data_IF_858835392195
#
_entry.id   IF_858835392195
#
_cell.length_a   1.000
_cell.length_b   1.000
_cell.length_c   1.000
_cell.angle_alpha   90.00
_cell.angle_beta   90.00
_cell.angle_gamma   90.00
#
_symmetry.space_group_name_H-M   'P 1'
#
loop_
_entity.id
_entity.type
_entity.pdbx_description
1 polymer ?
#
# COMPACT_ATOMS: atom_id res chain seq x y z
N UNK A 1 -4.98 12.22 1.23
CA UNK A 1 -5.77 11.38 2.52
C UNK A 1 -4.71 10.43 2.89
N UNK A 2 -4.22 9.93 3.55
CA UNK A 2 -4.04 9.06 4.42
C UNK A 2 -5.03 7.92 4.39
N UNK A 3 -4.89 6.88 4.16
CA UNK A 3 -5.90 5.36 4.40
C UNK A 3 -5.32 4.59 5.30
N UNK A 4 -4.58 4.00 5.36
CA UNK A 4 -3.33 3.47 5.71
C UNK A 4 -2.05 3.89 6.05
N UNK A 5 -1.15 3.53 7.21
CA UNK A 5 0.23 4.28 7.54
C UNK A 5 0.97 2.62 8.33
N UNK A 6 2.11 2.38 7.55
CA UNK A 6 2.37 1.30 8.42
C UNK A 6 4.17 1.60 8.62
N UNK A 7 4.68 1.82 9.56
CA UNK A 7 6.19 1.72 10.27
C UNK A 7 7.15 0.22 9.80
N UNK A 8 7.99 0.07 10.11
CA UNK A 8 9.04 -0.84 9.66
C UNK A 8 9.63 -0.86 10.85
N UNK A 9 9.58 -2.26 11.88
CA UNK A 9 10.30 -2.12 12.73
C UNK A 9 11.72 -2.26 12.68
N UNK A 10 12.43 -2.07 13.43
CA UNK A 10 14.18 -1.69 13.59
C UNK A 10 14.78 -0.93 12.37
N UNK A 11 13.37 -0.14 11.44
CA UNK A 11 13.57 1.20 10.51
C UNK A 11 12.78 2.15 10.84
N UNK A 12 13.67 3.06 11.88
CA UNK A 12 13.16 4.10 12.25
C UNK A 12 12.79 5.90 11.39
N UNK A 13 13.31 5.55 10.16
CA UNK A 13 13.36 6.52 9.46
C UNK A 13 12.20 5.93 8.01
N UNK A 14 11.89 4.38 8.09
CA UNK A 14 11.00 3.56 6.84
C UNK A 14 9.51 3.66 7.39
N UNK A 15 8.46 4.49 6.82
CA UNK A 15 7.57 4.29 6.55
C UNK A 15 6.60 3.77 5.28
N UNK A 16 5.57 3.69 5.03
CA UNK A 16 4.42 3.39 4.17
C UNK A 16 3.39 3.94 4.26
N UNK A 17 2.36 4.18 3.28
CA UNK A 17 1.41 4.66 3.61
C UNK A 17 0.85 4.51 2.15
N UNK A 18 -1.20 4.32 2.46
CA UNK A 18 -2.30 4.01 0.84
C UNK A 18 -2.61 5.34 1.64
N UNK A 19 -2.51 5.93 -0.09
CA UNK A 19 -3.23 7.15 -0.21
C UNK A 19 -4.91 6.65 -0.83
N UNK A 20 -5.95 7.44 -0.24
CA UNK A 20 -7.00 8.09 -0.66
C UNK A 20 -7.02 8.63 -2.11
N UNK A 21 -7.53 7.65 -2.94
CA UNK A 21 -7.45 8.38 -4.43
C UNK A 21 -5.62 7.94 -5.57
N UNK A 22 -5.27 7.03 -4.64
CA UNK A 22 -4.32 6.56 -5.79
C UNK A 22 -2.99 5.94 -5.06
N UNK A 23 -2.59 4.69 -5.10
CA UNK A 23 -1.46 4.38 -4.80
C UNK A 23 -0.73 4.04 -3.15
N UNK A 24 0.66 3.74 -2.99
CA UNK A 24 1.45 3.16 -2.25
C UNK A 24 2.31 3.72 -2.43
N UNK A 25 3.01 4.68 -0.97
CA UNK A 25 3.63 5.67 -1.24
C UNK A 25 4.86 5.18 0.02
N UNK A 26 6.06 5.33 -0.02
CA UNK A 26 7.23 4.71 0.56
C UNK A 26 7.99 6.55 1.29
N UNK A 27 8.85 6.60 2.30
CA UNK A 27 9.55 7.27 2.70
C UNK A 27 11.16 6.15 3.45
N UNK A 28 11.91 6.87 3.27
CA UNK A 28 13.05 6.36 4.21
C UNK A 28 13.69 7.19 4.61
N UNK A 29 13.59 8.42 4.65
CA UNK A 29 13.98 10.04 5.32
C UNK A 29 13.00 10.72 6.72
N UNK A 30 12.02 9.32 7.24
CA UNK A 30 11.45 9.93 8.09
C UNK A 30 9.95 11.17 8.11
N UNK A 31 9.56 11.00 6.40
CA UNK A 31 8.55 11.23 5.82
C UNK A 31 8.83 12.96 5.06
N UNK A 32 10.04 13.46 5.58
CA UNK A 32 10.65 14.16 4.89
C UNK A 32 10.20 14.45 3.13
N UNK A 33 10.75 13.51 2.45
CA UNK A 33 10.50 13.11 1.55
C UNK A 33 9.48 11.52 0.71
N UNK A 34 8.71 11.47 -0.18
CA UNK A 34 7.78 10.53 -0.21
C UNK A 34 8.09 9.92 -1.83
N UNK A 35 8.29 8.44 -1.88
CA UNK A 35 8.09 8.24 -3.28
C UNK A 35 6.94 7.07 -3.60
N UNK A 36 6.34 7.38 -4.24
CA UNK A 36 4.85 6.27 -5.29
C UNK A 36 5.87 4.68 -5.71
N UNK A 37 5.91 3.93 -5.28
CA UNK A 37 5.86 2.47 -5.01
C UNK A 37 5.03 1.44 -5.80
N UNK A 38 3.91 2.05 -5.76
CA UNK A 38 3.03 1.14 -6.84
C UNK A 38 2.77 1.47 -8.23
N UNK A 39 2.77 2.69 -8.69
CA UNK A 39 3.02 3.28 -10.38
C UNK A 39 3.60 2.50 -11.16
N UNK A 40 2.05 1.98 -12.32
CA UNK A 40 2.36 1.35 -13.18
C UNK A 40 1.77 0.50 -12.96
N UNK A 41 1.73 -0.47 -11.72
CA UNK A 41 1.12 -1.93 -11.72
C UNK A 41 -0.20 -1.75 -10.87
N UNK A 42 -0.75 -0.60 -10.11
CA UNK A 42 -1.80 -0.54 -9.86
C UNK A 42 -2.25 0.44 -9.00
N UNK A 43 -3.32 1.12 -9.36
CA UNK A 43 -3.97 2.35 -8.47
C UNK A 43 -4.97 2.43 -7.77
N UNK A 44 -5.48 3.59 -7.60
CA UNK A 44 -7.11 3.75 -6.61
C UNK A 44 -6.68 3.52 -5.43
N UNK A 45 -7.84 3.62 -4.71
CA UNK A 45 -7.86 3.56 -3.27
C UNK A 45 -7.01 2.62 -2.46
N UNK A 46 -6.24 2.48 -1.64
CA UNK A 46 -5.50 1.66 -0.94
C UNK A 46 -5.92 2.19 0.19
N UNK A 47 -6.78 0.69 1.14
CA UNK A 47 -7.27 0.83 1.97
C UNK A 47 -6.27 -0.20 3.52
N UNK A 48 -5.32 -1.04 2.93
CA UNK A 48 -4.49 -1.25 3.90
C UNK A 48 -3.16 -1.56 3.32
N UNK A 49 -2.32 -1.34 4.30
CA UNK A 49 -0.81 -2.14 3.83
C UNK A 49 0.01 -2.26 5.16
N UNK A 50 0.13 -3.26 4.63
CA UNK A 50 0.98 -4.05 6.11
C UNK A 50 2.59 -4.79 5.28
N UNK A 51 3.55 -4.62 6.28
CA UNK A 51 4.83 -4.75 5.77
C UNK A 51 5.06 -6.11 6.90
N UNK A 52 5.55 -7.19 6.26
CA UNK A 52 6.35 -8.25 7.03
C UNK A 52 7.55 -8.14 8.16
N UNK A 53 6.79 -8.16 8.94
CA UNK A 53 8.43 -8.13 10.44
C UNK A 53 9.31 -8.71 10.27
N UNK A 54 9.23 -10.19 9.58
CA UNK A 54 10.65 -11.06 9.71
C UNK A 54 11.32 -10.64 7.92
N UNK A 55 10.82 -10.17 6.97
CA UNK A 55 11.50 -9.77 5.59
C UNK A 55 10.85 -8.48 5.53
N UNK A 56 11.37 -7.32 5.92
CA UNK A 56 10.46 -6.12 5.41
C UNK A 56 10.83 -6.16 3.81
N UNK A 57 11.10 -6.35 3.06
CA UNK A 57 11.31 -6.27 1.52
C UNK A 57 9.65 -7.08 1.19
N UNK A 58 8.94 -8.12 2.04
CA UNK A 58 7.63 -8.52 1.81
C UNK A 58 6.57 -7.37 2.00
N UNK A 59 5.81 -6.73 1.18
CA UNK A 59 4.67 -5.76 1.80
C UNK A 59 3.57 -6.41 0.77
N UNK A 60 2.48 -6.44 1.67
CA UNK A 60 0.97 -6.72 1.14
C UNK A 60 -0.01 -5.31 1.19
N UNK A 61 -0.90 -5.42 0.38
CA UNK A 61 -1.34 -4.15 -0.14
C UNK A 61 -2.88 -4.72 -0.26
N UNK A 62 -3.80 -4.19 0.56
CA UNK A 62 -5.21 -4.37 0.08
C UNK A 62 -6.15 -2.94 -1.02
N UNK A 63 -6.45 -3.25 -2.01
CA UNK A 63 -7.19 -2.15 -2.56
C UNK A 63 -8.72 -1.91 -2.11
N UNK A 64 -9.21 -1.03 -2.06
CA UNK A 64 -10.61 -0.09 -1.46
C UNK A 64 -10.17 0.54 -0.50
N UNK A 65 -11.21 1.33 -0.20
CA UNK A 65 -11.55 2.35 0.60
C UNK A 65 -12.63 1.65 1.91
N UNK A 66 -11.87 2.27 3.06
CA UNK A 66 -12.55 1.60 4.29
C UNK A 66 -13.91 2.39 4.88
N UNK A 67 -13.35 4.11 4.39
CA UNK A 67 -15.09 4.67 4.82
C UNK A 67 -15.49 4.63 3.76
N UNK A 68 -16.93 4.43 4.55
CA UNK A 68 -17.98 4.38 4.11
C UNK A 68 -18.33 5.83 3.74
N UNK A 69 -18.52 6.11 2.13
CA UNK A 69 -19.20 7.19 2.01
C UNK A 69 -20.14 7.22 0.32
N UNK A 70 -20.65 7.66 -0.23
CA UNK A 70 -21.69 7.76 -1.60
C UNK A 70 -20.76 7.61 -2.44
N UNK A 71 -19.35 7.79 -2.58
CA UNK A 71 -18.65 7.03 -3.89
C UNK A 71 -17.66 6.29 -3.22
N UNK A 72 -18.02 5.00 -2.22
CA UNK A 72 -17.15 4.69 -2.14
C UNK A 72 -15.86 3.57 -3.72
N UNK A 73 -14.35 3.90 -3.64
CA UNK A 73 -13.79 2.63 -4.33
C UNK A 73 -13.79 1.33 -3.98
N UNK A 74 -14.56 0.45 -4.79
CA UNK A 74 -14.14 -0.60 -4.97
C UNK A 74 -12.90 -1.52 -4.50
N UNK A 75 -13.05 -2.94 -3.83
CA UNK A 75 -11.95 -3.27 -3.92
C UNK A 75 -11.30 -3.75 -4.83
N UNK A 76 -10.02 -3.81 -5.66
CA UNK A 76 -9.68 -4.29 -6.54
C UNK A 76 -8.58 -5.48 -6.57
N UNK A 77 -9.35 -6.49 -5.15
CA UNK A 77 -8.04 -7.54 -4.83
C UNK A 77 -7.43 -6.68 -4.19
N UNK A 78 -5.80 -8.03 -3.81
CA UNK A 78 -4.64 -8.00 -3.33
C UNK A 78 -3.61 -7.72 -4.00
N UNK A 79 -2.68 -6.99 -3.30
CA UNK A 79 -1.06 -7.05 -4.32
C UNK A 79 -0.18 -7.51 -3.42
N UNK A 80 1.15 -7.60 -3.68
CA UNK A 80 1.69 -8.54 -2.61
C UNK A 80 3.51 -8.40 -3.70
N UNK A 81 4.32 -7.64 -2.93
CA UNK A 81 5.67 -7.49 -3.42
C UNK A 81 6.85 -8.24 -2.22
N UNK A 82 7.48 -8.30 -3.06
CA UNK A 82 9.05 -9.28 -2.46
C UNK A 82 9.93 -8.50 -2.18
N UNK A 83 10.05 -7.80 -2.91
CA UNK A 83 11.36 -6.53 -3.07
C UNK A 83 11.08 -5.64 -2.84
N UNK A 84 9.97 -4.65 -1.65
CA UNK A 84 10.23 -3.74 -0.89
C UNK A 84 9.39 -2.50 -1.79
N UNK A 85 8.51 -2.82 -2.60
CA UNK A 85 7.89 -2.50 -3.88
C UNK A 85 7.88 -2.07 -5.12
N UNK A 86 9.65 -2.80 -5.28
CA UNK A 86 9.62 -2.68 -7.03
C UNK A 86 8.71 -3.63 -7.47
N UNK A 87 8.68 -4.33 -7.57
CA UNK A 87 7.55 -5.20 -8.47
C UNK A 87 6.82 -6.03 -7.28
N UNK A 88 5.43 -5.97 -7.86
CA UNK A 88 4.37 -5.94 -7.44
C UNK A 88 3.23 -7.30 -8.74
N UNK A 89 3.07 -8.61 -7.51
CA UNK A 89 2.23 -9.49 -7.81
C UNK A 89 0.76 -9.23 -7.39
N UNK A 90 -0.20 -9.90 -8.68
CA UNK A 90 -1.49 -9.39 -7.76
C UNK A 90 -1.50 -11.23 -7.49
N UNK A 91 -2.48 -11.08 -6.46
CA UNK A 91 -2.70 -12.17 -5.06
C UNK A 91 -4.13 -12.97 -5.20
N UNK A 92 -4.69 -12.38 -6.55
CA UNK A 92 -6.30 -12.12 -6.80
C UNK A 92 -6.79 -11.80 -5.94
N UNK A 93 -8.66 -11.95 -5.75
CA UNK A 93 -9.90 -11.14 -5.38
C UNK A 93 -9.84 -9.97 -6.46
N UNK A 94 -10.17 -10.56 -7.83
CA UNK A 94 -10.72 -9.60 -8.63
C UNK A 94 -12.21 -9.28 -8.43
N UNK A 95 -13.18 -10.55 -8.26
CA UNK A 95 -14.46 -10.18 -7.96
C UNK A 95 -14.32 -9.81 -6.48
N UNK A 96 -14.14 -9.10 -5.58
CA UNK A 96 -14.32 -8.43 -4.47
C UNK A 96 -15.44 -7.46 -4.35
N UNK A 97 -16.24 -7.02 -5.60
CA UNK A 97 -17.34 -6.31 -5.69
C UNK A 97 -18.32 -6.67 -4.08
#
# INVERSE_FOLDING_TARGET
RSASVTGVPGKPNLYYFGATGGGVWRTTDAGNSWENISDGFFGGSIGAVAVSEWDNNVIYVGGGEKTVRGNVSYGYGKWKSVDAGKTWTHLGLKESR
#
